data_IF_081515770036
#
_entry.id   IF_081515770036
#
_cell.length_a   1.000
_cell.length_b   1.000
_cell.length_c   1.000
_cell.angle_alpha   90.00
_cell.angle_beta   90.00
_cell.angle_gamma   90.00
#
_symmetry.space_group_name_H-M   'P 1'
#
loop_
_entity.id
_entity.type
_entity.pdbx_description
1 polymer ?
#
# COMPACT_ATOMS: atom_id res chain seq x y z
N UNK A 1 0.38 -8.33 11.11
CA UNK A 1 0.85 -9.64 9.58
C UNK A 1 -0.38 -9.52 9.05
N UNK A 2 0.21 -9.55 7.23
CA UNK A 2 -0.75 -9.56 6.17
C UNK A 2 -0.62 -10.63 5.44
N UNK A 3 -1.56 -11.89 5.29
CA UNK A 3 -1.40 -12.46 4.35
C UNK A 3 -1.98 -12.61 3.15
N UNK A 4 -1.52 -12.46 1.94
CA UNK A 4 -2.64 -12.24 0.64
C UNK A 4 -2.04 -13.76 -0.15
N UNK A 5 -3.17 -14.52 -0.21
CA UNK A 5 -2.97 -15.93 -1.06
C UNK A 5 -3.75 -15.96 -1.85
N UNK A 6 -3.55 -16.38 -3.65
CA UNK A 6 -4.00 -16.40 -4.33
C UNK A 6 -5.19 -15.24 -4.81
N UNK A 7 -4.23 -14.37 -4.66
CA UNK A 7 -5.66 -12.84 -4.86
C UNK A 7 -5.89 -12.74 -6.05
N UNK A 8 -7.18 -12.38 -6.40
CA UNK A 8 -7.07 -11.86 -7.82
C UNK A 8 -7.95 -10.23 -7.56
N UNK A 9 -7.80 -8.96 -8.73
CA UNK A 9 -8.22 -7.74 -8.40
C UNK A 9 -8.60 -8.08 -10.00
N UNK A 10 -10.22 -6.99 -9.60
CA UNK A 10 -10.52 -6.89 -10.51
C UNK A 10 -11.09 -5.15 -10.96
N UNK A 11 -11.10 -4.59 -11.87
CA UNK A 11 -10.96 -3.20 -12.46
C UNK A 11 -12.02 -2.98 -13.13
N UNK A 12 -12.57 -2.26 -12.79
CA UNK A 12 -14.45 -2.60 -14.42
C UNK A 12 -14.62 -3.59 -15.26
N UNK A 13 -14.36 -4.39 -14.36
CA UNK A 13 -15.25 -5.82 -15.67
C UNK A 13 -13.87 -6.88 -15.93
N UNK A 14 -11.95 -5.88 -15.60
CA UNK A 14 -11.28 -6.64 -16.24
C UNK A 14 -10.40 -7.50 -15.06
N UNK A 15 -9.81 -8.11 -15.26
CA UNK A 15 -8.76 -8.98 -14.05
C UNK A 15 -7.62 -7.87 -14.39
N UNK A 16 -6.84 -7.55 -13.60
CA UNK A 16 -5.75 -6.79 -13.79
C UNK A 16 -4.46 -7.60 -13.01
N UNK A 17 -4.88 -8.35 -12.31
CA UNK A 17 -3.88 -8.99 -11.26
C UNK A 17 -4.67 -10.50 -10.78
N UNK A 18 -3.65 -11.29 -11.36
CA UNK A 18 -4.18 -13.18 -10.68
C UNK A 18 -3.16 -13.53 -9.92
N UNK A 19 -3.70 -14.63 -8.98
CA UNK A 19 -3.17 -15.48 -8.54
C UNK A 19 -1.69 -14.71 -7.49
N UNK A 20 -1.99 -13.58 -7.37
CA UNK A 20 -1.17 -13.10 -6.43
C UNK A 20 -0.60 -13.20 -5.16
N UNK A 21 0.24 -14.14 -4.10
CA UNK A 21 0.41 -14.54 -2.95
C UNK A 21 1.74 -14.03 -2.33
N UNK A 22 1.49 -13.03 -1.35
CA UNK A 22 2.86 -12.68 -0.55
C UNK A 22 2.58 -12.83 0.81
N UNK A 23 3.43 -12.57 1.53
CA UNK A 23 3.15 -12.25 2.48
C UNK A 23 3.81 -11.15 3.84
N UNK A 24 3.40 -10.21 4.32
CA UNK A 24 4.02 -9.06 4.96
C UNK A 24 3.93 -9.24 6.66
N UNK A 25 5.12 -9.37 7.13
CA UNK A 25 5.44 -9.90 8.61
C UNK A 25 5.62 -8.36 9.29
N UNK A 26 5.97 -8.92 10.56
CA UNK A 26 5.62 -7.73 11.37
C UNK A 26 7.68 -7.29 11.08
N UNK A 27 8.02 -5.52 10.97
CA UNK A 27 8.82 -4.95 11.03
C UNK A 27 9.29 -4.88 9.37
N UNK A 28 8.50 -5.74 8.17
CA UNK A 28 8.99 -5.77 6.81
C UNK A 28 8.45 -4.13 6.80
N UNK A 29 9.75 -3.98 5.67
CA UNK A 29 9.61 -2.35 5.50
C UNK A 29 9.53 -2.92 3.47
N UNK A 30 8.43 -2.52 2.78
CA UNK A 30 8.14 -3.25 1.68
C UNK A 30 7.42 -2.55 0.84
N UNK A 31 8.54 -1.77 -0.14
CA UNK A 31 7.76 -1.28 -1.28
C UNK A 31 7.18 -1.47 -2.58
N UNK A 32 5.62 -1.46 -2.93
CA UNK A 32 5.12 -1.89 -4.19
C UNK A 32 5.42 -0.94 -5.38
N UNK A 33 5.90 -1.62 -6.18
CA UNK A 33 6.51 -0.58 -7.46
C UNK A 33 5.43 -0.89 -8.72
N UNK A 34 5.69 -0.94 -9.96
CA UNK A 34 4.73 -0.95 -11.25
C UNK A 34 4.55 0.37 -12.06
N UNK A 35 4.45 -0.45 -12.98
CA UNK A 35 4.08 0.89 -14.35
C UNK A 35 2.80 1.19 -13.86
N UNK A 36 2.20 2.75 -14.23
CA UNK A 36 1.15 3.27 -13.98
C UNK A 36 0.03 2.71 -15.01
N UNK A 37 -1.02 2.63 -14.44
CA UNK A 37 -2.25 1.44 -14.41
C UNK A 37 -1.53 -0.26 -14.43
N UNK A 38 -1.03 -0.73 -14.13
CA UNK A 38 -0.09 -1.96 -13.35
C UNK A 38 -1.69 -1.97 -12.68
N UNK A 39 -2.24 -1.56 -11.88
CA UNK A 39 -3.19 -1.82 -10.91
C UNK A 39 -2.59 -1.39 -9.45
N UNK A 40 -1.36 -1.07 -9.10
CA UNK A 40 -1.15 -0.70 -7.47
C UNK A 40 -2.10 -0.27 -6.90
N UNK A 41 -2.94 0.81 -6.80
CA UNK A 41 -3.54 1.46 -6.29
C UNK A 41 -5.19 0.33 -6.07
N UNK A 42 -5.35 -0.13 -7.22
CA UNK A 42 -6.53 -1.16 -6.92
C UNK A 42 -6.27 -2.23 -6.14
N UNK A 43 -5.21 -2.68 -6.12
CA UNK A 43 -4.34 -3.87 -4.81
C UNK A 43 -4.48 -3.38 -3.76
N UNK A 44 -3.99 -2.24 -3.54
CA UNK A 44 -3.94 -1.11 -1.90
C UNK A 44 -5.76 -1.05 -1.48
N UNK A 45 -6.35 -0.50 -2.54
CA UNK A 45 -7.93 -0.26 -2.47
C UNK A 45 -8.33 -2.28 -1.69
N UNK A 46 -8.10 -2.77 -2.72
CA UNK A 46 -8.53 -4.20 -1.91
C UNK A 46 -8.00 -5.24 -0.41
N UNK A 47 -6.71 -4.23 -0.56
CA UNK A 47 -6.25 -4.89 0.54
C UNK A 47 -6.70 -4.07 1.93
N UNK A 48 -7.49 -2.93 1.36
CA UNK A 48 -7.24 -1.92 2.56
C UNK A 48 -9.00 -2.02 3.03
N UNK A 49 -9.58 -2.93 1.96
CA UNK A 49 -10.99 -3.84 1.83
C UNK A 49 -12.03 -2.52 1.66
N UNK A 50 -11.67 -1.95 0.54
CA UNK A 50 -12.39 -0.90 -0.22
C UNK A 50 -13.14 -1.44 -1.44
N UNK A 51 -12.34 -2.59 -1.93
CA UNK A 51 -13.04 -3.61 -2.94
C UNK A 51 -12.74 -4.48 -2.65
N UNK A 52 -13.79 -5.81 -3.15
CA UNK A 52 -13.78 -7.05 -2.62
C UNK A 52 -12.72 -7.82 -3.55
N UNK A 53 -11.83 -8.57 -3.08
CA UNK A 53 -11.04 -9.85 -4.00
C UNK A 53 -12.33 -10.38 -5.23
N UNK A 54 -11.48 -10.90 -6.42
CA UNK A 54 -12.25 -11.25 -7.76
C UNK A 54 -12.27 -12.66 -6.90
N UNK A 55 -10.58 -13.60 -6.37
CA UNK A 55 -10.68 -14.23 -5.72
C UNK A 55 -9.37 -14.55 -4.76
N UNK A 56 -9.62 -15.30 -4.22
CA UNK A 56 -8.37 -15.26 -3.33
C UNK A 56 -8.58 -15.14 -1.80
N UNK A 57 -7.69 -14.79 -1.08
CA UNK A 57 -7.90 -14.81 0.54
C UNK A 57 -6.81 -13.52 1.62
N UNK A 58 -7.99 -12.58 1.71
CA UNK A 58 -6.64 -12.09 2.35
C UNK A 58 -7.01 -12.13 4.02
N UNK A 59 -5.61 -12.19 4.79
CA UNK A 59 -5.58 -12.49 6.23
C UNK A 59 -5.11 -11.38 6.92
N UNK A 60 -5.76 -10.63 7.73
CA UNK A 60 -5.23 -9.64 8.76
C UNK A 60 -4.71 -10.06 9.98
N UNK A 61 -3.53 -9.82 10.55
CA UNK A 61 -3.98 -10.02 12.10
C UNK A 61 -3.08 -8.68 12.32
N UNK A 62 -3.80 -8.10 13.63
CA UNK A 62 -3.45 -6.69 14.40
C UNK A 62 -3.63 -5.72 14.07
N UNK A 63 -3.78 -4.31 14.67
CA UNK A 63 -4.19 -2.89 14.10
C UNK A 63 -3.29 -2.87 12.55
N UNK A 64 -4.15 -2.29 11.43
CA UNK A 64 -4.38 -2.03 10.22
C UNK A 64 -4.61 -0.66 9.61
N UNK A 65 -3.39 0.32 9.34
CA UNK A 65 -4.03 1.69 8.95
C UNK A 65 -3.90 1.62 7.08
N UNK A 66 -4.32 2.20 6.63
CA UNK A 66 -4.62 2.27 5.18
C UNK A 66 -4.82 3.68 4.58
N UNK A 67 -3.83 4.16 4.15
CA UNK A 67 -4.25 5.38 3.67
C UNK A 67 -4.44 5.49 2.22
N UNK A 68 -5.63 5.38 1.69
CA UNK A 68 -5.35 5.53 -0.01
C UNK A 68 -5.20 6.85 -0.85
N UNK A 69 -4.96 6.91 -1.82
CA UNK A 69 -4.19 7.97 -2.70
C UNK A 69 -5.14 9.13 -2.08
N UNK A 70 -6.35 8.98 -2.53
CA UNK A 70 -7.42 10.02 -2.53
C UNK A 70 -8.19 9.73 -1.09
N UNK A 71 -7.95 10.11 0.08
CA UNK A 71 -8.76 10.02 1.01
C UNK A 71 -10.38 10.94 1.10
N UNK A 72 -11.42 10.14 0.54
CA UNK A 72 -12.68 10.47 0.87
C UNK A 72 -12.51 11.10 2.60
N UNK A 73 -12.64 11.91 3.26
CA UNK A 73 -12.92 12.43 4.10
C UNK A 73 -14.11 11.76 4.80
N UNK A 74 -14.45 10.57 4.78
CA UNK A 74 -15.86 9.86 5.65
C UNK A 74 -15.66 10.80 6.96
N UNK A 75 -16.86 11.53 7.36
CA UNK A 75 -16.97 12.25 8.20
C UNK A 75 -16.35 13.75 8.01
N UNK A 76 -16.29 14.12 6.49
CA UNK A 76 -16.15 15.61 6.25
C UNK A 76 -17.58 16.77 6.76
N UNK A 77 -18.37 15.55 7.54
CA UNK A 77 -19.70 16.69 7.62
C UNK A 77 -19.57 16.55 9.43
N UNK A 78 -19.15 15.97 10.04
CA UNK A 78 -19.19 15.88 11.62
C UNK A 78 -19.43 17.32 12.28
N UNK A 79 -18.22 18.14 11.74
CA UNK A 79 -17.66 19.59 12.26
C UNK A 79 -16.89 19.35 13.12
N UNK A 80 -16.07 18.18 13.28
CA UNK A 80 -15.05 17.82 14.32
C UNK A 80 -14.00 18.90 13.61
N UNK A 81 -13.12 19.24 14.95
CA UNK A 81 -11.49 19.98 14.37
C UNK A 81 -10.79 18.61 14.14
N UNK A 82 -9.72 19.23 13.11
CA UNK A 82 -8.56 18.62 12.83
C UNK A 82 -7.94 17.55 14.03
N UNK A 83 -7.83 18.69 15.01
CA UNK A 83 -7.22 17.50 16.31
C UNK A 83 -8.07 16.60 16.70
N UNK A 84 -9.00 16.46 16.85
CA UNK A 84 -9.96 15.52 17.44
C UNK A 84 -10.16 14.50 16.46
N UNK A 85 -10.38 14.63 15.13
CA UNK A 85 -10.09 13.56 14.26
C UNK A 85 -9.14 12.91 14.19
N UNK A 86 -7.76 13.42 14.63
CA UNK A 86 -6.38 12.64 14.62
C UNK A 86 -6.69 11.90 16.24
N UNK A 87 -7.08 12.42 17.36
CA UNK A 87 -7.17 11.22 17.89
C UNK A 87 -8.20 10.58 18.08
N UNK A 88 -8.63 10.73 17.56
CA UNK A 88 -10.18 9.47 16.84
C UNK A 88 -9.36 8.05 16.45
N UNK A 89 -8.14 8.35 15.77
CA UNK A 89 -7.19 7.47 15.55
C UNK A 89 -6.71 6.20 16.52
N UNK A 90 -6.78 6.44 17.64
CA UNK A 90 -6.59 5.58 19.06
C UNK A 90 -7.61 5.83 20.06
N UNK A 91 -9.08 6.15 19.52
CA UNK A 91 -9.91 6.46 20.34
C UNK A 91 -10.19 7.28 21.36
N UNK A 92 -8.83 8.63 21.44
CA UNK A 92 -8.58 9.03 22.61
C UNK A 92 -9.55 10.24 22.33
N UNK A 93 -10.27 10.93 21.50
CA UNK A 93 -11.83 11.42 21.93
C UNK A 93 -12.73 11.18 22.53
N UNK A 94 -13.08 9.82 22.44
CA UNK A 94 -14.16 9.20 22.71
C UNK A 94 -13.77 8.88 24.47
N UNK A 95 -12.44 8.90 24.90
CA UNK A 95 -12.27 8.63 26.34
C UNK A 95 -12.35 9.96 26.76
N UNK A 96 -12.19 10.79 26.06
CA UNK A 96 -11.63 12.59 26.91
C UNK A 96 -13.68 12.61 27.15
N UNK A 97 -14.24 12.65 26.02
CA UNK A 97 -15.74 12.31 26.14
C UNK A 97 -16.10 12.23 27.35
N UNK A 98 -16.05 10.57 27.37
CA UNK A 98 -15.97 9.69 28.48
C UNK A 98 -15.91 10.34 29.97
N UNK A 99 -14.80 10.55 30.18
CA UNK A 99 -13.95 11.65 31.32
C UNK A 99 -14.63 12.51 31.65
N UNK A 100 -14.99 13.26 30.95
CA UNK A 100 -16.01 14.21 31.31
C UNK A 100 -17.38 14.07 31.64
N UNK A 101 -18.13 13.34 31.28
CA UNK A 101 -19.13 12.85 31.70
C UNK A 101 -19.14 12.44 32.66
N UNK A 102 -18.10 11.26 33.12
CA UNK A 102 -17.97 10.82 34.87
C UNK A 102 -17.24 11.73 35.79
N UNK A 103 -16.56 12.81 35.18
CA UNK A 103 -16.35 14.01 35.99
C UNK A 103 -17.75 14.78 36.72
N UNK A 104 -18.58 15.01 35.51
CA UNK A 104 -19.55 15.79 35.99
C UNK A 104 -20.71 15.11 37.08
N UNK A 105 -20.73 13.92 36.64
CA UNK A 105 -21.46 12.83 37.25
C UNK A 105 -20.91 12.33 38.94
N UNK A 106 -19.69 12.96 38.99
CA UNK A 106 -18.87 12.10 40.32
C UNK A 106 -19.39 13.48 40.95
N UNK A 107 -19.61 14.95 40.68
CA UNK A 107 -19.32 16.65 41.16
C UNK A 107 -20.64 16.57 41.36
N UNK A 108 -21.57 15.93 41.11
CA UNK A 108 -23.10 16.22 41.23
C UNK A 108 -23.67 14.39 42.33
N UNK A 109 -22.93 13.60 42.15
CA UNK A 109 -23.22 12.67 43.06
C UNK A 109 -22.19 12.43 43.50
N UNK A 110 -20.73 12.73 44.43
CA UNK A 110 -19.98 12.15 45.41
C UNK A 110 -19.95 11.34 45.56
N UNK A 111 -21.04 9.75 45.35
CA UNK A 111 -20.89 8.45 45.69
C UNK A 111 -19.72 7.89 45.61
N UNK A 112 -19.64 6.40 46.25
CA UNK A 112 -18.53 5.87 45.99
C UNK A 112 -18.61 4.72 44.81
N UNK A 113 -19.52 4.71 44.22
CA UNK A 113 -19.43 4.38 42.71
C UNK A 113 -19.14 5.52 41.95
N UNK A 114 -19.72 6.71 41.83
CA UNK A 114 -19.04 7.60 40.77
C UNK A 114 -17.65 8.00 40.48
N UNK A 115 -17.06 8.07 42.14
CA UNK A 115 -15.79 8.09 42.15
C UNK A 115 -14.56 6.64 41.50
N UNK A 116 -15.53 5.76 41.77
CA UNK A 116 -14.55 4.50 41.26
C UNK A 116 -14.72 4.42 39.87
N UNK A 117 -16.03 5.12 38.76
CA UNK A 117 -16.00 4.83 37.52
C UNK A 117 -15.23 5.73 37.16
N UNK A 118 -14.99 7.21 37.25
CA UNK A 118 -13.93 8.75 37.32
C UNK A 118 -12.89 8.26 37.38
N UNK A 119 -11.75 7.31 38.64
CA UNK A 119 -10.87 6.89 38.94
C UNK A 119 -10.43 5.75 37.74
N UNK A 120 -11.27 4.72 37.53
CA UNK A 120 -10.77 3.40 36.51
C UNK A 120 -10.45 4.33 35.16
N UNK A 121 -11.72 5.13 34.58
CA UNK A 121 -11.40 5.65 33.54
C UNK A 121 -10.30 6.96 33.06
N UNK A 122 -9.64 7.32 34.17
CA UNK A 122 -8.76 8.02 34.10
C UNK A 122 -7.41 7.72 34.17
N UNK A 123 -7.22 6.23 35.09
CA UNK A 123 -6.32 5.25 35.45
C UNK A 123 -5.89 4.39 33.75
N UNK A 124 -7.46 3.94 33.12
CA UNK A 124 -7.30 3.35 31.67
C UNK A 124 -6.78 4.79 31.16
N UNK A 125 -6.95 6.02 31.04
CA UNK A 125 -6.75 7.02 30.01
C UNK A 125 -4.88 7.21 29.80
N UNK A 126 -4.52 7.32 31.36
CA UNK A 126 -3.36 7.75 31.39
C UNK A 126 -2.28 6.51 31.22
N UNK A 127 -3.03 5.18 31.38
CA UNK A 127 -2.17 4.03 31.09
C UNK A 127 -2.19 3.89 29.08
N UNK A 128 -2.82 4.67 28.74
CA UNK A 128 -3.01 4.77 26.76
C UNK A 128 -2.45 5.78 26.42
N UNK A 129 -1.76 6.51 27.26
CA UNK A 129 -0.59 7.76 27.17
C UNK A 129 -1.52 8.84 26.99
N UNK A 130 -2.74 8.87 27.04
CA UNK A 130 -3.91 9.73 26.22
C UNK A 130 -3.09 11.53 27.01
N UNK A 131 -2.76 11.94 28.03
CA UNK A 131 -2.32 13.35 28.54
C UNK A 131 -1.38 13.93 27.26
N UNK A 132 -0.35 12.67 26.65
CA UNK A 132 0.59 13.19 26.05
C UNK A 132 0.17 12.99 24.37
N UNK A 133 -1.19 12.47 24.41
CA UNK A 133 -2.20 12.68 23.02
C UNK A 133 -1.94 13.48 21.90
N UNK A 134 -2.37 14.55 22.78
CA UNK A 134 -2.30 15.62 21.65
C UNK A 134 -1.65 16.43 21.33
N UNK A 135 -0.13 16.70 22.33
CA UNK A 135 0.87 17.22 21.91
C UNK A 135 1.42 16.09 21.13
N UNK A 136 1.56 15.04 20.54
CA UNK A 136 1.93 13.88 19.62
C UNK A 136 1.11 13.79 18.68
N UNK A 137 -0.09 13.66 18.55
CA UNK A 137 -1.28 14.39 17.48
C UNK A 137 -0.79 15.68 16.41
N UNK A 138 -0.41 17.15 17.59
CA UNK A 138 0.02 18.47 17.06
C UNK A 138 1.72 18.15 16.55
N UNK A 139 2.34 16.96 16.83
CA UNK A 139 4.01 17.10 16.94
C UNK A 139 3.65 16.18 15.30
N UNK A 140 3.13 15.47 15.34
CA UNK A 140 2.98 14.49 13.92
C UNK A 140 1.99 15.42 12.55
N UNK A 141 1.11 16.12 13.12
CA UNK A 141 0.37 17.01 12.10
C UNK A 141 1.34 17.80 11.63
N UNK A 142 2.84 18.80 12.36
CA UNK A 142 3.44 20.32 12.27
C UNK A 142 4.75 19.50 11.37
N UNK A 143 4.97 18.27 11.65
CA UNK A 143 5.99 17.29 11.06
C UNK A 143 5.11 17.31 9.61
N UNK A 144 4.40 16.79 9.64
CA UNK A 144 3.53 17.26 8.09
C UNK A 144 3.16 18.45 7.36
N UNK A 145 3.50 19.50 7.95
CA UNK A 145 3.28 20.70 7.40
C UNK A 145 2.18 21.26 7.92
N UNK A 146 1.51 20.62 8.90
CA UNK A 146 0.30 21.35 9.14
C UNK A 146 0.47 22.58 10.61
N UNK A 147 0.41 23.72 10.03
CA UNK A 147 -0.07 24.90 11.34
C UNK A 147 -1.12 24.21 12.10
N UNK A 148 -0.28 25.09 13.14
CA UNK A 148 -1.41 25.15 14.62
C UNK A 148 -2.67 25.52 14.41
N UNK A 149 -2.81 26.70 13.92
CA UNK A 149 -4.26 27.36 13.69
C UNK A 149 -5.23 26.48 12.84
N UNK A 150 -4.48 25.36 11.85
CA UNK A 150 -5.46 24.47 11.06
C UNK A 150 -5.80 23.93 11.95
N UNK A 151 -5.34 23.34 12.56
CA UNK A 151 -5.88 21.92 13.76
C UNK A 151 -7.03 22.23 14.86
N UNK A 152 -7.51 23.06 15.16
CA UNK A 152 -8.40 23.80 15.76
C UNK A 152 -9.59 24.15 14.66
N UNK A 153 -9.56 24.06 14.05
CA UNK A 153 -10.77 24.06 12.91
C UNK A 153 -11.26 23.00 12.29
N UNK A 154 -12.56 22.79 11.89
CA UNK A 154 -13.29 21.98 11.61
C UNK A 154 -12.30 21.47 10.05
N UNK A 155 -12.85 19.84 9.87
CA UNK A 155 -12.59 19.17 8.74
C UNK A 155 -12.50 19.61 7.65
N UNK A 156 -13.88 19.95 7.56
CA UNK A 156 -14.54 20.16 6.18
C UNK A 156 -14.10 22.07 5.87
N UNK A 157 -13.45 23.10 6.37
CA UNK A 157 -12.80 24.30 6.12
C UNK A 157 -11.85 23.67 5.95
N UNK A 158 -10.89 22.76 5.76
CA UNK A 158 -9.79 22.72 5.34
C UNK A 158 -9.73 22.63 3.85
N UNK A 159 -8.66 22.48 3.18
CA UNK A 159 -8.36 22.66 1.70
C UNK A 159 -7.95 21.16 1.63
N UNK A 160 -7.92 20.44 0.70
CA UNK A 160 -7.48 19.13 0.04
C UNK A 160 -6.97 18.50 0.38
N UNK A 161 -5.33 18.98 0.39
CA UNK A 161 -4.16 19.14 0.63
C UNK A 161 -3.84 19.05 2.49
N UNK A 162 -4.64 19.67 2.85
CA UNK A 162 -4.64 19.73 4.65
C UNK A 162 -5.67 18.68 4.76
N UNK A 163 -6.35 18.14 4.23
CA UNK A 163 -7.60 16.98 4.82
C UNK A 163 -6.77 16.02 4.15
N UNK A 164 -6.19 15.61 3.50
CA UNK A 164 -5.13 14.55 3.13
C UNK A 164 -3.99 14.49 4.24
N UNK A 165 -3.54 15.46 4.44
CA UNK A 165 -2.60 15.58 5.77
C UNK A 165 -2.78 15.30 7.15
N UNK A 166 -3.91 15.59 7.18
CA UNK A 166 -5.08 15.25 8.50
C UNK A 166 -5.23 13.68 8.94
N UNK A 167 -5.93 13.38 7.87
CA UNK A 167 -5.75 11.93 7.20
C UNK A 167 -4.35 10.87 8.19
N UNK A 168 -3.60 11.52 6.88
CA UNK A 168 -2.15 10.95 6.81
C UNK A 168 -1.85 10.86 8.65
N UNK A 169 -2.03 12.33 9.21
CA UNK A 169 -1.72 12.49 10.77
C UNK A 169 -2.48 11.48 11.22
N UNK A 170 -4.13 11.03 11.12
CA UNK A 170 -4.83 10.01 12.22
C UNK A 170 -4.30 8.89 12.26
N UNK A 171 -3.81 8.43 10.74
CA UNK A 171 -2.92 6.86 10.76
C UNK A 171 -1.92 6.83 10.91
N UNK A 172 -0.64 7.70 10.76
CA UNK A 172 0.41 7.31 11.58
C UNK A 172 0.61 7.70 13.38
N UNK A 173 -0.53 8.44 13.74
CA UNK A 173 -1.01 8.21 15.45
C UNK A 173 -1.63 7.22 15.94
N UNK A 174 -2.52 6.60 15.06
CA UNK A 174 -2.75 5.52 15.35
C UNK A 174 -2.10 4.22 15.71
N UNK A 175 -1.13 4.11 14.92
CA UNK A 175 0.07 3.19 15.47
C UNK A 175 -0.26 1.48 14.69
N UNK A 176 -0.94 1.49 13.89
CA UNK A 176 -0.76 0.25 13.42
C UNK A 176 0.20 -1.31 13.45
N UNK A 177 -0.01 -2.29 13.79
CA UNK A 177 0.95 -3.34 13.37
C UNK A 177 1.38 -3.67 12.00
N UNK A 178 0.51 -3.35 11.05
CA UNK A 178 0.57 -2.99 9.43
C UNK A 178 0.39 -1.36 8.90
N UNK A 179 0.89 -0.76 8.27
CA UNK A 179 0.36 0.73 7.43
C UNK A 179 1.00 -0.24 5.63
N UNK A 180 -0.43 0.43 5.40
CA UNK A 180 -0.77 0.63 4.03
C UNK A 180 -0.58 2.33 3.49
N UNK A 181 0.18 2.70 2.78
CA UNK A 181 0.49 3.76 2.53
C UNK A 181 0.32 4.04 1.16
N UNK A 182 -0.93 4.89 0.37
CA UNK A 182 -0.85 5.09 -1.45
C UNK A 182 -0.15 6.46 -1.76
N UNK A 183 1.09 6.40 -2.14
CA UNK A 183 1.27 7.92 -2.43
C UNK A 183 1.50 8.80 -1.29
N UNK A 184 1.93 8.35 -0.37
CA UNK A 184 1.77 9.29 0.88
C UNK A 184 2.55 10.42 0.46
N UNK A 185 3.51 10.74 -0.16
CA UNK A 185 4.36 12.36 -0.15
C UNK A 185 3.67 13.21 -1.36
N UNK A 186 2.22 12.83 -2.04
CA UNK A 186 1.34 13.56 -2.60
C UNK A 186 1.27 14.42 -1.68
N UNK A 187 0.94 15.79 -2.18
CA UNK A 187 1.00 17.37 -1.75
C UNK A 187 2.23 17.76 -0.75
N UNK A 188 2.71 17.11 -0.31
CA UNK A 188 3.38 17.52 0.74
C UNK A 188 4.96 18.60 0.29
N UNK A 189 5.28 19.34 0.88
CA UNK A 189 6.56 19.75 0.96
C UNK A 189 7.77 19.22 0.70
N UNK A 190 9.23 19.79 0.60
CA UNK A 190 10.36 18.89 0.58
C UNK A 190 10.26 18.62 1.83
N UNK A 191 10.24 19.68 3.31
CA UNK A 191 10.96 19.33 4.57
C UNK A 191 9.17 18.50 5.35
N UNK A 192 8.39 18.15 4.56
CA UNK A 192 7.14 17.48 5.47
C UNK A 192 7.26 15.94 4.43
N UNK A 193 8.10 16.60 3.17
CA UNK A 193 8.71 14.74 2.80
C UNK A 193 9.76 13.98 3.33
N UNK A 194 10.86 15.01 3.86
CA UNK A 194 11.53 14.30 4.72
C UNK A 194 11.25 13.73 5.62
N UNK A 195 10.49 14.69 6.76
CA UNK A 195 10.24 14.14 8.19
C UNK A 195 9.24 12.85 7.99
N UNK A 196 8.08 12.63 6.77
CA UNK A 196 7.63 11.37 6.94
C UNK A 196 8.58 10.18 6.77
N UNK A 197 9.38 10.38 5.78
CA UNK A 197 10.37 9.55 5.65
C UNK A 197 11.34 9.10 6.56
N UNK A 198 11.70 10.34 7.63
CA UNK A 198 12.60 9.63 8.61
C UNK A 198 11.85 9.04 9.55
N UNK A 199 10.01 8.98 9.81
CA UNK A 199 9.21 8.16 10.27
C UNK A 199 8.81 7.34 9.92
N UNK A 200 9.13 7.25 8.78
CA UNK A 200 8.15 5.68 8.35
C UNK A 200 9.99 5.33 8.54
N UNK A 201 10.76 5.31 7.92
CA UNK A 201 12.65 4.74 8.61
C UNK A 201 12.47 3.93 10.01
N UNK A 202 11.68 4.77 11.05
CA UNK A 202 11.79 4.58 12.17
C UNK A 202 10.82 3.42 12.83
N UNK A 203 9.84 3.21 11.97
CA UNK A 203 8.69 2.92 12.26
C UNK A 203 8.78 1.37 12.31
N UNK A 204 8.16 0.65 13.71
CA UNK A 204 8.08 -0.55 14.09
C UNK A 204 6.87 -1.37 14.11
N UNK A 205 6.29 -0.95 13.26
CA UNK A 205 5.34 -1.50 12.87
C UNK A 205 5.58 -2.19 11.05
N UNK A 206 4.97 -2.97 10.53
CA UNK A 206 5.21 -3.15 9.28
C UNK A 206 4.63 -2.29 8.19
N UNK A 207 5.70 -2.35 6.87
CA UNK A 207 5.01 -0.46 6.01
C UNK A 207 4.71 -1.81 4.56
N UNK A 208 3.56 -1.05 4.05
CA UNK A 208 3.71 -1.19 2.61
C UNK A 208 3.32 -0.13 1.75
N UNK A 209 4.69 0.57 1.20
CA UNK A 209 4.49 1.69 -0.04
C UNK A 209 4.04 1.57 -1.27
N UNK A 210 3.40 2.47 -1.76
CA UNK A 210 3.09 3.04 -3.42
C UNK A 210 4.27 4.30 -2.95
N UNK A 211 5.12 4.13 -3.84
CA UNK A 211 5.52 5.99 -3.89
C UNK A 211 6.62 5.73 -5.16
N UNK A 212 6.49 7.21 -5.55
CA UNK A 212 7.63 7.84 -6.58
C UNK A 212 8.97 7.89 -5.75
N UNK A 213 8.93 7.94 -4.54
CA UNK A 213 10.12 8.58 -3.56
C UNK A 213 10.72 7.36 -2.87
N UNK A 214 10.62 6.16 -3.50
CA UNK A 214 11.48 5.27 -2.56
C UNK A 214 12.81 5.22 -2.39
N UNK A 215 13.64 6.18 -3.41
CA UNK A 215 14.98 6.44 -2.83
C UNK A 215 15.42 6.93 -1.64
N UNK A 216 14.23 7.64 -1.04
CA UNK A 216 14.46 8.35 0.25
C UNK A 216 14.18 7.43 1.18
N UNK A 217 13.56 6.09 0.88
CA UNK A 217 13.73 4.84 2.06
C UNK A 217 14.64 3.78 1.80
N UNK A 218 15.26 4.12 0.98
CA UNK A 218 16.43 3.07 0.37
C UNK A 218 17.02 2.05 1.45
N UNK A 219 17.41 2.23 2.24
CA UNK A 219 18.40 1.65 3.50
C UNK A 219 17.31 1.06 4.40
N UNK A 220 15.93 1.66 4.46
CA UNK A 220 14.63 0.88 5.37
C UNK A 220 14.65 -0.14 4.52
N UNK A 221 13.94 0.00 3.26
CA UNK A 221 13.61 -1.30 2.42
C UNK A 221 14.04 -2.71 2.66
N UNK A 222 13.63 -3.41 2.98
CA UNK A 222 13.58 -5.09 3.10
C UNK A 222 13.59 -5.65 2.20
N UNK A 223 12.57 -5.13 1.18
CA UNK A 223 11.58 -6.01 0.42
C UNK A 223 11.36 -5.67 -0.77
N UNK A 224 11.38 -5.51 -2.07
CA UNK A 224 10.39 -4.54 -3.06
C UNK A 224 9.19 -5.50 -3.85
N UNK A 225 8.01 -5.39 -4.31
CA UNK A 225 7.03 -6.16 -4.86
C UNK A 225 6.97 -5.45 -6.10
N UNK A 226 7.31 -6.04 -6.97
CA UNK A 226 7.50 -5.71 -8.56
C UNK A 226 5.72 -5.94 -8.63
N UNK A 227 4.63 -5.42 -9.12
CA UNK A 227 3.49 -5.64 -10.28
C UNK A 227 4.21 -5.42 -11.77
N UNK A 228 4.68 -6.46 -12.12
CA UNK A 228 4.93 -6.24 -13.45
C UNK A 228 3.73 -6.51 -14.50
N UNK A 229 3.30 -6.09 -15.66
CA UNK A 229 2.43 -5.90 -16.32
C UNK A 229 2.65 -5.44 -17.67
N UNK A 230 2.72 -6.23 -18.62
CA UNK A 230 3.19 -5.77 -20.13
C UNK A 230 2.24 -4.97 -21.20
N UNK A 231 1.38 -5.00 -20.91
CA UNK A 231 0.16 -4.01 -21.23
C UNK A 231 -1.34 -3.52 -20.72
N UNK A 232 -1.94 -3.02 -21.07
CA UNK A 232 -3.26 -2.99 -20.89
C UNK A 232 -3.79 -3.67 -20.88
N UNK A 233 -3.73 -4.56 -21.89
CA UNK A 233 -4.53 -6.27 -21.86
C UNK A 233 -4.03 -7.75 -21.07
N UNK A 234 -2.51 -7.18 -20.83
CA UNK A 234 -1.93 -8.30 -20.13
C UNK A 234 -2.45 -8.47 -18.38
N UNK A 235 -2.26 -9.25 -18.02
CA UNK A 235 -2.38 -9.93 -17.08
C UNK A 235 -1.08 -9.26 -15.87
N UNK A 236 -1.32 -8.48 -15.10
CA UNK A 236 0.04 -8.34 -13.99
C UNK A 236 0.15 -9.67 -12.90
N UNK A 237 1.72 -9.56 -13.07
CA UNK A 237 1.79 -10.81 -12.34
C UNK A 237 3.34 -9.88 -11.36
N UNK A 238 3.10 -10.63 -10.01
CA UNK A 238 3.82 -10.09 -8.66
C UNK A 238 5.61 -11.04 -8.55
N UNK A 239 6.01 -10.11 -8.79
CA UNK A 239 7.29 -10.43 -8.48
C UNK A 239 8.15 -9.77 -7.44
N UNK A 240 8.65 -10.97 -6.14
CA UNK A 240 9.44 -10.07 -5.31
C UNK A 240 11.07 -9.82 -5.53
N UNK A 241 11.46 -8.89 -5.03
CA UNK A 241 12.35 -8.61 -4.69
C UNK A 241 13.39 -8.41 -3.86
N UNK A 242 14.03 -9.68 -2.72
CA UNK A 242 14.85 -9.39 -1.74
C UNK A 242 16.11 -7.83 -1.35
N UNK A 243 15.97 -7.25 -0.41
CA UNK A 243 17.16 -6.11 -0.55
C UNK A 243 16.28 -4.82 -0.49
N UNK A 244 17.36 -3.81 -0.99
CA UNK A 244 16.71 -2.20 -1.14
C UNK A 244 16.52 -2.37 -2.20
N UNK A 245 15.96 -0.93 -2.30
CA UNK A 245 15.62 -0.54 -4.05
C UNK A 245 16.43 -0.55 -4.47
N UNK A 246 17.86 0.05 -4.58
CA UNK A 246 18.87 0.42 -4.99
C UNK A 246 19.10 -1.20 -5.75
N UNK A 247 19.12 -2.25 -4.76
CA UNK A 247 19.01 -3.44 -5.12
C UNK A 247 18.27 -4.22 -5.84
N UNK A 248 16.87 -3.65 -5.87
CA UNK A 248 16.12 -4.15 -6.78
C UNK A 248 16.14 -3.82 -8.20
N UNK A 249 16.52 -1.88 -8.39
CA UNK A 249 16.86 -1.48 -9.97
C UNK A 249 18.05 -2.37 -10.66
N UNK A 250 18.88 -2.85 -9.48
CA UNK A 250 20.02 -3.67 -10.32
C UNK A 250 19.81 -5.17 -10.63
N UNK A 251 18.74 -5.73 -9.89
CA UNK A 251 18.83 -6.68 -10.02
C UNK A 251 17.54 -6.84 -11.49
N UNK A 252 16.90 -5.71 -11.48
CA UNK A 252 15.45 -5.61 -12.70
C UNK A 252 16.26 -6.06 -13.75
N UNK A 253 17.28 -4.70 -13.72
CA UNK A 253 17.90 -4.59 -14.64
C UNK A 253 18.78 -5.42 -15.34
N UNK A 254 19.24 -6.46 -14.73
CA UNK A 254 19.34 -7.65 -15.13
C UNK A 254 18.52 -8.88 -15.69
N UNK A 255 17.54 -8.69 -14.76
CA UNK A 255 16.50 -10.04 -15.55
C UNK A 255 15.81 -9.32 -16.72
N UNK A 256 15.64 -7.96 -16.84
CA UNK A 256 15.30 -7.66 -17.98
C UNK A 256 16.57 -7.88 -19.58
N UNK A 257 17.73 -7.69 -19.22
CA UNK A 257 18.72 -8.09 -19.94
C UNK A 257 18.88 -9.75 -20.47
N UNK A 258 18.62 -10.37 -19.45
CA UNK A 258 18.58 -11.51 -19.56
C UNK A 258 16.77 -12.15 -20.00
N UNK A 259 15.81 -11.47 -19.75
CA UNK A 259 14.71 -11.89 -20.62
C UNK A 259 14.71 -11.80 -22.29
N UNK A 260 15.39 -10.16 -22.17
CA UNK A 260 15.58 -9.58 -23.71
C UNK A 260 17.13 -10.46 -24.41
N UNK A 261 17.34 -11.29 -24.01
CA UNK A 261 18.57 -11.43 -24.83
C UNK A 261 18.34 -13.60 -24.97
N UNK A 262 17.19 -13.86 -23.99
CA UNK A 262 16.66 -15.42 -24.19
C UNK A 262 15.12 -14.97 -25.27
N UNK A 263 14.47 -13.80 -25.29
CA UNK A 263 13.93 -13.39 -26.43
C UNK A 263 14.03 -13.22 -27.64
N UNK A 264 15.44 -12.55 -27.62
CA UNK A 264 16.38 -12.58 -29.13
C UNK A 264 16.59 -13.94 -29.40
N UNK A 265 16.85 -14.55 -29.05
CA UNK A 265 17.58 -15.90 -29.20
C UNK A 265 16.69 -16.81 -29.39
N UNK A 266 15.26 -16.67 -29.21
CA UNK A 266 13.92 -17.41 -29.22
C UNK A 266 13.45 -16.72 -30.62
N UNK A 267 13.52 -15.23 -30.97
CA UNK A 267 12.76 -15.00 -32.34
C UNK A 267 13.90 -15.33 -33.17
N UNK A 268 15.21 -15.37 -32.89
CA UNK A 268 16.11 -15.61 -34.43
C UNK A 268 16.32 -17.28 -34.57
N UNK A 269 15.92 -17.99 -33.50
CA UNK A 269 15.37 -19.58 -33.85
C UNK A 269 14.57 -19.99 -34.57
N UNK A 270 12.55 -18.96 -34.49
CA UNK A 270 11.65 -18.82 -34.73
C UNK A 270 11.93 -18.88 -36.82
N UNK A 271 12.92 -17.51 -36.54
CA UNK A 271 12.96 -16.77 -38.16
C UNK A 271 14.06 -17.75 -38.46
N UNK A 272 14.77 -18.62 -38.22
CA UNK A 272 15.26 -20.06 -38.86
C UNK A 272 14.37 -21.28 -39.24
N UNK A 273 13.54 -21.58 -38.40
CA UNK A 273 12.92 -22.69 -38.45
C UNK A 273 12.17 -22.32 -39.69
N UNK A 274 11.43 -20.58 -40.20
CA UNK A 274 10.72 -20.43 -40.51
C UNK A 274 11.11 -20.07 -42.10
N UNK A 275 12.10 -19.78 -42.68
CA UNK A 275 13.21 -20.05 -43.45
C UNK A 275 13.38 -21.48 -43.87
N UNK A 276 13.44 -22.01 -43.58
CA UNK A 276 13.13 -23.71 -43.68
C UNK A 276 11.63 -24.35 -44.55
N UNK A 277 10.78 -23.68 -43.49
CA UNK A 277 9.26 -23.49 -43.94
C UNK A 277 9.36 -23.20 -45.07
N UNK A 278 9.46 -22.02 -45.37
CA UNK A 278 9.30 -21.46 -46.44
C UNK A 278 10.10 -22.24 -47.92
N UNK A 279 11.22 -22.57 -48.22
CA UNK A 279 11.77 -23.41 -49.07
C UNK A 279 11.60 -24.53 -49.05
N UNK A 280 10.95 -25.22 -48.16
CA UNK A 280 10.35 -26.49 -48.54
C UNK A 280 9.45 -26.66 -48.28
N UNK A 281 8.12 -26.33 -48.23
CA UNK A 281 6.50 -25.79 -48.15
C UNK A 281 6.10 -26.41 -49.58
N UNK A 282 6.66 -25.80 -50.00
CA UNK A 282 6.47 -26.19 -51.70
C UNK A 282 5.92 -27.43 -52.24
N UNK A 283 7.13 -28.17 -51.53
CA UNK A 283 7.74 -29.40 -52.44
C UNK A 283 7.00 -30.86 -51.61
N UNK A 284 5.68 -31.61 -52.44
CA UNK A 284 5.29 -32.10 -52.13
C UNK A 284 5.84 -33.59 -51.27
N UNK A 285 6.95 -33.61 -51.39
CA UNK A 285 7.95 -34.58 -50.81
C UNK A 285 8.53 -34.46 -49.24
N UNK A 286 8.45 -33.25 -49.01
CA UNK A 286 8.53 -32.42 -47.65
C UNK A 286 7.50 -31.84 -47.11
N UNK A 287 6.19 -31.82 -47.59
CA UNK A 287 5.47 -31.16 -46.44
C UNK A 287 4.99 -31.82 -45.43
N UNK A 288 5.32 -33.14 -44.78
CA UNK A 288 5.45 -33.45 -43.48
C UNK A 288 6.53 -33.14 -42.54
N UNK A 289 7.21 -32.83 -43.13
CA UNK A 289 8.52 -32.27 -42.15
C UNK A 289 8.34 -30.92 -42.20
N UNK A 290 7.74 -29.75 -42.58
CA UNK A 290 7.33 -28.54 -43.12
C UNK A 290 6.49 -28.59 -41.96
N UNK A 291 4.84 -29.30 -41.75
CA UNK A 291 4.26 -29.28 -40.83
C UNK A 291 4.74 -29.63 -39.48
N UNK A 292 5.37 -30.09 -39.38
CA UNK A 292 6.46 -30.63 -37.92
C UNK A 292 7.18 -29.82 -37.17
N UNK A 293 7.97 -28.62 -38.52
CA UNK A 293 8.75 -27.69 -37.85
C UNK A 293 7.55 -26.15 -37.75
N UNK A 294 6.18 -26.17 -38.58
CA UNK A 294 5.23 -25.30 -38.05
C UNK A 294 4.95 -25.44 -36.49
N UNK A 295 4.11 -26.75 -36.32
CA UNK A 295 4.40 -27.09 -34.73
C UNK A 295 4.98 -26.91 -33.86
N UNK A 296 6.36 -26.75 -34.43
CA UNK A 296 7.32 -26.18 -32.85
C UNK A 296 7.62 -24.84 -32.72
N UNK A 297 7.64 -23.87 -34.12
CA UNK A 297 7.42 -23.01 -34.22
C UNK A 297 6.18 -22.05 -33.26
N UNK A 298 4.87 -22.88 -33.76
CA UNK A 298 3.86 -22.50 -32.53
C UNK A 298 4.05 -22.97 -31.38
N UNK A 299 4.96 -23.86 -30.52
CA UNK A 299 5.29 -24.57 -29.31
C UNK A 299 5.73 -23.63 -28.60
N UNK A 300 7.39 -22.61 -29.69
CA UNK A 300 8.18 -21.73 -29.21
C UNK A 300 7.51 -20.62 -28.89
N UNK A 301 6.68 -19.90 -29.69
CA UNK A 301 5.02 -18.66 -29.81
C UNK A 301 4.27 -18.84 -28.14
N UNK A 302 4.29 -20.12 -28.05
CA UNK A 302 3.45 -20.04 -26.79
C UNK A 302 4.26 -19.77 -25.52
N UNK A 303 5.38 -20.15 -25.61
CA UNK A 303 6.60 -20.72 -24.42
C UNK A 303 6.85 -19.25 -24.22
N UNK A 304 6.80 -18.22 -24.94
CA UNK A 304 7.46 -16.83 -24.60
C UNK A 304 6.13 -16.08 -23.93
N UNK A 305 5.05 -16.19 -23.74
CA UNK A 305 4.01 -15.42 -23.44
C UNK A 305 3.47 -15.60 -21.91
N UNK A 306 4.48 -16.34 -20.99
CA UNK A 306 4.35 -16.91 -19.56
C UNK A 306 5.27 -16.66 -18.66
#
# INVERSE_FOLDING_TARGET
>A
MLQVSGLSVEVGGRVVLEGASFTIMPRDKVGLVGRNGAGKTSLFRTLGGELEPAAGNIMKKGGFGYLPQDPRTAGAMDGRTAVTHILSGRGVDDDLVRIEKLRIAMEEDPNDRNVRRFAKAEEEFATKGGYAADSEARSIAAGLGLKADRLDLAVKDLSGGERRRVELSRILFAGSDVLLLDEPTNHLDVDAKNWLMGFLRSYRGALLVISHDLDLLDEAITRVIHLDRAGEDALGEIVEYRGTYSQYHAARAKDEERLAKLAAAQAKEIARLQGIVDRFGAKATKAAMAHSIEKRITRLESSGVS
#
